data_IF_152433090455
#
_entry.id   IF_152433090455
#
_cell.length_a   1.000
_cell.length_b   1.000
_cell.length_c   1.000
_cell.angle_alpha   90.00
_cell.angle_beta   90.00
_cell.angle_gamma   90.00
#
_symmetry.space_group_name_H-M   'P 1'
#
loop_
_entity.id
_entity.type
_entity.pdbx_description
1 polymer ?
#
# COMPACT_ATOMS: atom_id res chain seq x y z
N UNK A 1 -28.06 3.55 4.98
CA UNK A 1 -27.06 3.42 3.64
C UNK A 1 -27.20 1.92 3.71
N UNK A 2 -27.66 0.59 3.06
CA UNK A 2 -27.31 -0.41 3.40
C UNK A 2 -25.83 -0.81 3.22
N UNK A 3 -25.36 -1.50 4.16
CA UNK A 3 -23.79 -1.69 3.86
C UNK A 3 -23.85 -3.28 3.60
N UNK A 4 -23.51 -3.70 2.64
CA UNK A 4 -23.05 -5.44 2.38
C UNK A 4 -22.17 -5.78 1.98
N UNK A 5 -21.47 -7.11 2.80
CA UNK A 5 -20.13 -7.46 2.73
C UNK A 5 -20.16 -8.90 2.27
N UNK A 6 -18.88 -9.35 1.73
CA UNK A 6 -19.39 -10.87 1.31
C UNK A 6 -17.96 -11.38 1.80
N UNK A 7 -18.04 -12.86 2.72
CA UNK A 7 -17.38 -13.41 3.04
C UNK A 7 -16.10 -13.95 2.17
N UNK A 8 -15.17 -13.55 1.72
CA UNK A 8 -14.16 -14.50 0.68
C UNK A 8 -14.06 -15.97 1.54
N UNK A 9 -14.41 -16.95 1.29
CA UNK A 9 -14.30 -18.10 1.53
C UNK A 9 -12.84 -18.84 0.72
N UNK A 10 -12.72 -18.21 -0.22
CA UNK A 10 -11.64 -18.62 -0.91
C UNK A 10 -10.24 -18.26 -0.79
N UNK A 11 -9.93 -17.16 0.99
CA UNK A 11 -8.54 -16.60 1.31
C UNK A 11 -7.88 -17.76 1.29
N UNK A 12 -7.17 -17.33 1.19
CA UNK A 12 -5.40 -18.21 1.29
C UNK A 12 -5.28 -18.10 2.77
N UNK A 13 -5.20 -18.64 3.63
CA UNK A 13 -4.27 -18.92 5.23
C UNK A 13 -2.92 -19.62 4.72
N UNK A 14 -2.31 -19.20 5.61
CA UNK A 14 -0.37 -19.86 5.28
C UNK A 14 0.34 -19.07 5.11
N UNK A 15 1.50 -19.08 5.21
CA UNK A 15 2.54 -18.56 4.28
C UNK A 15 2.63 -18.26 2.90
N UNK A 16 3.27 -17.56 2.41
CA UNK A 16 3.46 -17.07 0.81
C UNK A 16 4.03 -17.58 0.53
N UNK A 17 3.56 -18.68 -0.52
CA UNK A 17 3.89 -19.72 -1.38
C UNK A 17 5.41 -19.77 -2.13
N UNK A 18 6.24 -20.64 -1.81
CA UNK A 18 7.87 -20.24 -2.31
C UNK A 18 7.55 -20.43 -4.24
N UNK A 19 6.79 -20.97 -4.53
CA UNK A 19 6.82 -20.58 -6.12
C UNK A 19 6.50 -19.38 -6.57
N UNK A 20 5.70 -18.44 -5.94
CA UNK A 20 5.87 -16.86 -6.01
C UNK A 20 6.88 -16.42 -5.43
N UNK A 21 7.75 -16.90 -4.89
CA UNK A 21 8.55 -16.09 -4.26
C UNK A 21 9.62 -15.21 -5.19
N UNK A 22 9.80 -15.49 -6.67
CA UNK A 22 10.68 -15.12 -7.79
C UNK A 22 9.91 -13.83 -8.44
N UNK A 23 8.56 -14.03 -8.14
CA UNK A 23 7.72 -12.69 -8.93
C UNK A 23 7.77 -11.86 -7.59
N UNK A 24 7.30 -11.86 -6.50
CA UNK A 24 7.50 -11.01 -5.62
C UNK A 24 8.40 -11.47 -4.47
N UNK A 25 8.59 -10.66 -3.84
CA UNK A 25 9.51 -10.60 -2.25
C UNK A 25 9.94 -9.76 -1.81
N UNK A 26 10.74 -9.52 -0.78
CA UNK A 26 11.03 -8.49 -0.28
C UNK A 26 12.39 -7.63 -0.26
N UNK A 27 13.20 -8.60 -1.21
CA UNK A 27 14.31 -8.10 -1.67
C UNK A 27 14.44 -7.25 -2.96
N UNK A 28 12.79 -7.14 -3.86
CA UNK A 28 12.78 -6.94 -4.98
C UNK A 28 11.60 -6.06 -4.32
N UNK A 29 10.74 -5.79 -3.31
CA UNK A 29 10.29 -4.53 -3.04
C UNK A 29 11.44 -3.79 -1.93
N UNK A 30 12.31 -3.99 -1.89
CA UNK A 30 13.61 -2.84 -1.63
C UNK A 30 13.97 -2.59 -2.34
N UNK A 31 14.61 -3.13 -3.25
CA UNK A 31 14.82 -2.14 -4.63
C UNK A 31 14.10 -1.14 -5.55
N UNK A 32 12.88 -1.92 -5.52
CA UNK A 32 11.71 -0.91 -6.16
C UNK A 32 11.75 0.75 -5.14
N UNK A 33 12.54 0.52 -4.05
CA UNK A 33 11.34 1.16 -2.75
C UNK A 33 12.94 2.14 -2.91
N UNK A 34 14.51 1.64 -2.60
CA UNK A 34 15.56 2.50 -2.99
C UNK A 34 15.55 3.37 -4.23
N UNK A 35 15.11 2.67 -5.32
CA UNK A 35 14.93 3.35 -6.46
C UNK A 35 14.17 4.55 -6.26
N UNK A 36 12.45 4.41 -5.89
CA UNK A 36 11.51 5.50 -5.91
C UNK A 36 12.35 6.32 -4.92
N UNK A 37 13.31 6.45 -4.02
CA UNK A 37 13.12 7.39 -2.89
C UNK A 37 14.33 8.36 -3.40
N UNK A 38 14.81 7.78 -4.77
CA UNK A 38 15.58 8.95 -5.45
C UNK A 38 15.06 10.16 -6.52
N UNK A 39 13.79 9.20 -6.66
CA UNK A 39 13.05 10.36 -7.64
C UNK A 39 12.96 11.76 -7.49
N UNK A 40 13.24 12.79 -8.29
CA UNK A 40 13.08 14.43 -7.93
C UNK A 40 11.39 14.39 -7.44
N UNK A 41 11.02 14.86 -6.50
CA UNK A 41 10.16 14.92 -5.69
C UNK A 41 9.74 13.80 -4.93
N UNK A 42 10.63 13.29 -4.46
CA UNK A 42 9.74 11.85 -3.67
C UNK A 42 10.05 12.90 -2.00
N UNK A 43 8.87 12.58 -1.26
CA UNK A 43 8.82 13.05 -0.31
C UNK A 43 7.80 11.78 0.90
N UNK A 44 7.83 11.32 2.00
CA UNK A 44 7.29 10.67 2.58
C UNK A 44 6.15 11.11 2.52
N UNK A 45 4.94 10.58 3.07
CA UNK A 45 3.31 10.83 2.95
C UNK A 45 2.53 10.53 4.29
N UNK A 46 2.28 11.54 4.65
CA UNK A 46 1.87 11.39 6.04
C UNK A 46 0.68 9.88 6.30
N UNK A 47 1.09 9.55 7.61
CA UNK A 47 0.12 8.89 8.24
C UNK A 47 -0.57 8.69 9.31
N UNK A 48 -1.71 8.65 9.31
CA UNK A 48 -2.65 9.36 10.70
C UNK A 48 -3.20 8.22 11.27
N UNK A 49 -3.54 8.53 12.26
CA UNK A 49 -4.14 7.37 13.44
C UNK A 49 -5.41 7.91 13.88
N UNK A 50 -6.34 6.94 13.40
CA UNK A 50 -7.64 7.30 13.35
C UNK A 50 -8.44 7.11 14.76
N UNK A 51 -8.04 7.35 15.91
CA UNK A 51 -7.84 6.65 17.19
C UNK A 51 -9.75 7.00 17.71
N UNK A 52 -10.29 7.42 17.82
CA UNK A 52 -12.02 8.31 17.44
C UNK A 52 -12.59 7.63 17.01
N UNK A 53 -12.50 7.61 15.54
CA UNK A 53 -13.28 6.48 14.34
C UNK A 53 -12.97 5.03 14.81
N UNK A 54 -11.53 4.64 14.93
CA UNK A 54 -11.34 3.18 16.06
C UNK A 54 -12.42 3.04 16.99
N UNK A 55 -12.75 3.52 18.21
CA UNK A 55 -12.82 3.47 19.13
C UNK A 55 -14.81 3.74 18.71
N UNK A 56 -15.19 4.30 18.37
CA UNK A 56 -16.68 4.67 17.86
C UNK A 56 -17.04 3.26 16.86
N UNK A 57 -16.48 2.68 16.00
CA UNK A 57 -16.48 1.45 15.27
C UNK A 57 -16.22 -0.04 15.85
N UNK A 58 -15.49 0.17 17.80
CA UNK A 58 -15.23 -1.15 18.30
C UNK A 58 -13.59 -1.83 17.18
N UNK A 59 -12.73 -1.30 17.05
CA UNK A 59 -12.05 -1.50 16.28
C UNK A 59 -10.75 -1.33 17.19
N UNK A 60 -9.26 -2.11 16.97
CA UNK A 60 -8.16 -1.43 17.97
C UNK A 60 -7.80 -0.49 17.22
N UNK A 61 -7.26 -0.39 15.89
CA UNK A 61 -6.99 0.20 15.09
C UNK A 61 -7.13 0.92 13.78
N UNK A 62 -7.23 2.03 13.19
CA UNK A 62 -7.48 2.55 12.17
C UNK A 62 -6.50 3.67 11.88
N UNK A 63 -5.70 3.70 10.48
CA UNK A 63 -4.77 3.91 10.03
C UNK A 63 -5.44 4.79 8.86
N UNK A 64 -4.65 5.82 8.21
CA UNK A 64 -5.07 6.81 6.69
C UNK A 64 -3.71 7.07 6.47
N UNK A 65 -3.25 6.54 5.36
CA UNK A 65 -2.11 6.70 4.36
C UNK A 65 -2.79 8.02 3.33
N UNK A 66 -1.95 8.99 3.73
CA UNK A 66 -2.77 10.29 3.34
C UNK A 66 -1.67 10.42 1.78
N UNK A 67 -1.89 9.91 0.55
CA UNK A 67 -1.23 10.32 -0.69
C UNK A 67 -1.44 11.09 -1.50
N UNK A 68 -2.31 12.44 -0.92
CA UNK A 68 -2.93 13.16 -1.74
C UNK A 68 -1.67 13.91 -2.31
N UNK A 69 -0.42 14.16 -1.74
CA UNK A 69 0.65 14.98 -1.87
C UNK A 69 1.95 14.21 -2.75
N UNK A 70 1.38 13.09 -3.44
CA UNK A 70 2.26 12.18 -3.53
C UNK A 70 2.82 12.31 -5.17
N UNK A 71 4.14 13.20 -5.44
CA UNK A 71 4.48 13.72 -6.41
C UNK A 71 3.47 15.36 -6.90
N UNK A 72 3.18 15.16 -6.17
CA UNK A 72 1.89 16.52 -6.60
C UNK A 72 0.99 15.80 -7.58
N UNK A 73 0.36 14.37 -7.59
CA UNK A 73 -0.45 13.61 -8.88
C UNK A 73 -1.83 13.06 -8.19
N UNK A 74 -1.65 13.80 -6.75
CA UNK A 74 -3.30 12.97 -5.87
C UNK A 74 -3.13 12.01 -5.71
N UNK A 75 -2.62 11.16 -5.51
CA UNK A 75 -2.58 9.19 -5.57
C UNK A 75 -1.36 8.78 -5.59
N UNK A 76 -1.62 7.29 -4.81
CA UNK A 76 0.06 6.33 -5.21
C UNK A 76 -0.23 6.31 -6.56
N UNK A 77 -0.86 6.23 -7.51
CA UNK A 77 -0.67 5.19 -8.71
C UNK A 77 0.47 5.91 -9.37
N UNK A 78 1.27 6.62 -9.12
CA UNK A 78 2.69 7.14 -9.83
C UNK A 78 3.61 6.55 -9.57
N UNK A 79 3.54 5.69 -8.00
CA UNK A 79 4.55 5.02 -8.23
C UNK A 79 4.71 3.58 -8.71
N UNK A 80 3.59 3.19 -9.06
CA UNK A 80 3.98 1.48 -9.60
C UNK A 80 3.94 1.85 -10.94
N UNK A 81 2.93 3.07 -11.93
CA UNK A 81 2.71 2.73 -13.54
C UNK A 81 4.41 3.66 -13.57
N UNK A 82 4.98 4.93 -12.43
CA UNK A 82 6.10 5.31 -13.51
C UNK A 82 7.38 3.96 -13.18
N UNK A 83 7.22 3.15 -11.44
CA UNK A 83 8.44 2.12 -11.55
C UNK A 83 8.56 0.88 -13.16
N UNK A 84 6.82 0.61 -13.28
CA UNK A 84 6.13 -0.28 -14.08
C UNK A 84 7.54 0.38 -15.51
N UNK A 85 7.09 1.41 -16.19
CA UNK A 85 7.80 1.74 -17.40
C UNK A 85 9.41 1.68 -17.35
N UNK A 86 9.96 2.10 -15.99
CA UNK A 86 11.21 2.74 -15.69
C UNK A 86 12.15 1.02 -15.50
N UNK A 87 11.40 -0.22 -15.68
CA UNK A 87 11.87 -1.43 -15.52
C UNK A 87 11.82 -2.38 -16.88
N UNK A 88 10.24 -1.58 -17.75
CA UNK A 88 10.35 -2.61 -18.92
C UNK A 88 10.25 -1.81 -19.89
#
# INVERSE_FOLDING_TARGET
MLVEYFHNKQKSIGEYPRELRPILNLEHSKVAFDEIKTWNGYAETPLYSLKKIASQLGVKSIYYKDESSRFGLGSFKALGGTYGVLKF
#
